data_IF_702362358120
#
_entry.id   IF_702362358120
#
_cell.length_a   1.000
_cell.length_b   1.000
_cell.length_c   1.000
_cell.angle_alpha   90.00
_cell.angle_beta   90.00
_cell.angle_gamma   90.00
#
_symmetry.space_group_name_H-M   'P 1'
#
loop_
_entity.id
_entity.type
_entity.pdbx_description
1 polymer ?
#
# COMPACT_ATOMS: atom_id res chain seq x y z
N UNK A 1 -54.07 -24.05 -9.26
CA UNK A 1 -52.39 -24.70 -8.85
C UNK A 1 -51.08 -24.42 -10.20
N UNK A 2 -51.35 -24.84 -11.59
CA UNK A 2 -50.42 -24.70 -12.24
C UNK A 2 -50.33 -23.04 -12.35
N UNK A 3 -50.80 -21.87 -12.29
CA UNK A 3 -50.13 -21.03 -11.95
C UNK A 3 -49.62 -20.38 -10.83
N UNK A 4 -50.12 -20.83 -9.89
CA UNK A 4 -49.37 -20.54 -8.72
C UNK A 4 -47.73 -21.32 -8.96
N UNK A 5 -47.50 -22.60 -9.32
CA UNK A 5 -46.10 -23.07 -9.75
C UNK A 5 -45.36 -22.65 -10.69
N UNK A 6 -46.16 -21.81 -11.41
CA UNK A 6 -45.31 -21.20 -12.47
C UNK A 6 -44.81 -19.95 -12.12
N UNK A 7 -45.48 -19.11 -11.11
CA UNK A 7 -45.33 -18.00 -10.79
C UNK A 7 -43.73 -18.05 -9.58
N UNK A 8 -44.28 -19.28 -8.52
CA UNK A 8 -42.98 -19.57 -7.65
C UNK A 8 -41.65 -20.06 -8.34
N UNK A 9 -42.04 -20.57 -9.41
CA UNK A 9 -40.39 -21.29 -10.40
C UNK A 9 -39.76 -19.62 -11.11
N UNK A 10 -40.54 -18.81 -11.79
CA UNK A 10 -40.02 -17.56 -11.57
C UNK A 10 -39.42 -17.00 -10.85
N UNK A 11 -39.96 -16.65 -9.36
CA UNK A 11 -38.91 -16.12 -8.40
C UNK A 11 -38.35 -16.67 -8.30
N UNK A 12 -38.35 -18.35 -8.16
CA UNK A 12 -37.23 -18.89 -7.87
C UNK A 12 -35.72 -18.84 -8.86
N UNK A 13 -36.24 -18.98 -10.32
CA UNK A 13 -35.38 -18.32 -11.04
C UNK A 13 -34.73 -16.70 -11.13
N UNK A 14 -35.46 -15.72 -10.76
CA UNK A 14 -34.87 -14.57 -10.44
C UNK A 14 -34.14 -14.66 -9.21
N UNK A 15 -34.53 -15.26 -8.40
CA UNK A 15 -33.42 -15.48 -6.99
C UNK A 15 -31.60 -16.13 -7.47
N UNK A 16 -31.87 -16.98 -8.16
CA UNK A 16 -31.13 -17.95 -8.73
C UNK A 16 -30.29 -16.47 -9.84
N UNK A 17 -30.57 -16.02 -10.74
CA UNK A 17 -29.83 -14.83 -11.55
C UNK A 17 -29.07 -13.73 -10.79
N UNK A 18 -29.88 -13.50 -9.79
CA UNK A 18 -29.34 -12.43 -8.97
C UNK A 18 -28.22 -12.88 -7.72
N UNK A 19 -28.01 -14.18 -8.07
CA UNK A 19 -26.33 -14.70 -6.72
C UNK A 19 -25.52 -15.01 -8.32
N UNK A 20 -25.87 -15.27 -9.70
CA UNK A 20 -25.00 -15.52 -10.57
C UNK A 20 -24.24 -14.46 -11.08
N UNK A 21 -24.46 -13.12 -11.10
CA UNK A 21 -23.76 -12.23 -11.74
C UNK A 21 -22.58 -12.22 -10.76
N UNK A 22 -22.41 -12.65 -9.27
CA UNK A 22 -20.98 -12.98 -8.66
C UNK A 22 -20.42 -13.26 -8.92
N UNK A 23 -20.84 -14.66 -9.77
CA UNK A 23 -19.98 -15.94 -10.38
C UNK A 23 -18.92 -15.68 -11.47
N UNK A 24 -19.66 -14.58 -12.21
CA UNK A 24 -19.18 -14.44 -13.85
C UNK A 24 -17.82 -13.57 -14.20
N UNK A 25 -17.46 -13.20 -12.63
CA UNK A 25 -16.00 -12.77 -12.87
C UNK A 25 -15.89 -11.04 -13.17
N UNK A 26 -16.64 -10.52 -13.47
CA UNK A 26 -16.57 -9.23 -13.73
C UNK A 26 -16.06 -8.12 -12.42
N UNK A 27 -14.70 -7.88 -13.03
CA UNK A 27 -14.13 -7.05 -11.98
C UNK A 27 -15.10 -6.18 -11.16
N UNK A 28 -15.90 -6.57 -10.26
CA UNK A 28 -16.43 -5.47 -9.21
C UNK A 28 -15.51 -4.45 -8.73
N UNK A 29 -15.37 -3.36 -9.06
CA UNK A 29 -14.46 -1.88 -8.73
C UNK A 29 -14.85 -1.90 -6.84
N UNK A 30 -15.83 -2.10 -6.56
CA UNK A 30 -16.36 -1.88 -4.83
C UNK A 30 -15.47 -2.96 -4.04
N UNK A 31 -15.92 -4.32 -4.60
CA UNK A 31 -14.83 -5.37 -3.82
C UNK A 31 -13.31 -5.20 -4.50
N UNK A 32 -12.76 -4.69 -5.84
CA UNK A 32 -11.47 -4.25 -5.77
C UNK A 32 -11.18 -3.37 -4.35
N UNK A 33 -12.10 -2.23 -4.37
CA UNK A 33 -11.09 -1.03 -3.63
C UNK A 33 -11.24 -1.94 -1.95
N UNK A 34 -12.58 -2.81 -1.19
CA UNK A 34 -12.25 -3.11 -0.47
C UNK A 34 -11.42 -4.21 0.26
N UNK A 35 -10.64 -4.78 -0.80
CA UNK A 35 -9.29 -5.75 -1.12
C UNK A 35 -8.26 -4.78 -0.89
N UNK A 36 -8.07 -3.94 -1.49
CA UNK A 36 -6.77 -2.76 -1.50
C UNK A 36 -7.18 -2.43 -0.26
N UNK A 37 -7.89 -2.32 0.26
CA UNK A 37 -8.36 -1.49 1.72
C UNK A 37 -7.64 -2.40 2.60
N UNK A 38 -8.44 -4.09 2.71
CA UNK A 38 -8.37 -4.91 3.51
C UNK A 38 -6.36 -5.36 3.57
N UNK A 39 -6.13 -5.10 2.04
CA UNK A 39 -4.25 -5.77 2.32
C UNK A 39 -3.93 -4.28 2.64
N UNK A 40 -4.32 -2.70 2.42
CA UNK A 40 -3.40 -1.75 3.02
C UNK A 40 -3.45 -2.05 4.83
N UNK A 41 -4.72 -3.00 5.38
CA UNK A 41 -4.36 -2.98 6.77
C UNK A 41 -3.69 -3.89 7.46
N UNK A 42 -3.52 -5.28 6.43
CA UNK A 42 -2.50 -6.05 6.59
C UNK A 42 -1.12 -5.62 6.22
N UNK A 43 -0.65 -5.19 5.58
CA UNK A 43 0.40 -4.10 5.47
C UNK A 43 0.42 -3.93 6.80
N UNK A 44 -0.19 -2.76 7.10
CA UNK A 44 0.18 -2.39 8.77
C UNK A 44 0.34 -3.19 9.62
N UNK A 45 -0.56 -4.31 10.35
CA UNK A 45 -0.28 -4.59 11.05
C UNK A 45 0.94 -5.84 10.82
N UNK A 46 1.11 -6.23 9.40
CA UNK A 46 2.46 -6.55 9.84
C UNK A 46 3.36 -5.79 9.95
N UNK A 47 3.73 -4.69 9.49
CA UNK A 47 4.94 -3.53 9.68
C UNK A 47 4.71 -3.32 11.15
N UNK A 48 3.84 -3.43 11.86
CA UNK A 48 4.22 -3.42 13.55
C UNK A 48 4.62 -3.95 13.85
N UNK A 49 4.09 -5.80 13.69
CA UNK A 49 4.76 -6.86 14.21
C UNK A 49 6.06 -6.99 14.07
N UNK A 50 6.90 -6.51 12.82
CA UNK A 50 8.20 -5.98 12.14
C UNK A 50 8.84 -4.99 13.58
N UNK A 51 8.50 -4.43 14.22
CA UNK A 51 9.04 -3.19 15.11
C UNK A 51 9.21 -2.10 14.09
N UNK A 52 8.52 -2.01 13.00
CA UNK A 52 8.70 -0.36 12.17
C UNK A 52 8.21 0.52 12.41
N UNK A 53 8.51 1.61 12.67
CA UNK A 53 7.53 3.11 13.01
C UNK A 53 6.46 3.12 11.89
N UNK A 54 5.48 3.83 12.15
CA UNK A 54 4.49 3.93 11.04
C UNK A 54 4.98 4.60 9.64
N UNK A 55 6.08 5.70 9.90
CA UNK A 55 6.38 6.52 8.77
C UNK A 55 7.28 5.79 8.15
N UNK A 56 8.36 4.49 8.21
CA UNK A 56 8.76 3.95 7.60
C UNK A 56 8.34 2.65 6.89
N UNK A 57 6.68 2.64 7.38
CA UNK A 57 5.33 1.45 6.68
C UNK A 57 5.35 2.29 5.41
N UNK A 58 4.92 3.71 5.42
CA UNK A 58 4.59 4.44 4.36
C UNK A 58 5.60 4.47 3.39
N UNK A 59 7.01 4.78 3.95
CA UNK A 59 7.81 4.76 2.54
C UNK A 59 7.98 3.43 1.74
N UNK A 60 7.50 2.38 2.71
CA UNK A 60 8.30 1.05 1.97
C UNK A 60 6.67 0.25 1.14
N UNK A 61 5.88 1.41 1.59
CA UNK A 61 4.41 0.71 0.77
C UNK A 61 3.92 2.21 0.24
N UNK A 62 3.89 2.74 -0.83
CA UNK A 62 3.67 4.30 -1.28
C UNK A 62 2.29 4.14 -1.92
N UNK A 63 1.84 2.94 -2.35
CA UNK A 63 0.27 2.49 -3.18
C UNK A 63 -0.66 2.29 -1.92
N UNK A 64 -0.38 1.55 -0.78
CA UNK A 64 -0.76 1.38 0.30
C UNK A 64 -1.63 2.23 0.78
N UNK A 65 -3.03 2.01 0.76
CA UNK A 65 -3.91 3.79 1.34
C UNK A 65 -3.07 3.62 3.18
N UNK A 66 -2.83 5.16 3.37
CA UNK A 66 -2.14 5.50 4.23
C UNK A 66 -2.94 5.63 5.73
N UNK A 67 -4.06 6.00 5.44
CA UNK A 67 -5.90 5.50 6.12
C UNK A 67 -5.43 4.15 6.80
N UNK A 68 -5.39 2.75 5.59
CA UNK A 68 -5.75 1.82 6.19
C UNK A 68 -4.60 0.99 6.70
N UNK A 69 -3.41 1.27 6.64
CA UNK A 69 -2.12 1.00 7.35
C UNK A 69 -2.14 1.64 8.20
N UNK A 70 -2.46 3.00 8.72
CA UNK A 70 -2.64 3.15 10.41
C UNK A 70 -3.52 2.64 10.77
N UNK A 71 -4.80 2.63 10.75
CA UNK A 71 -5.67 1.13 11.06
C UNK A 71 -5.19 0.13 11.32
N UNK A 72 -4.78 -0.76 10.68
CA UNK A 72 -3.50 -1.73 11.09
C UNK A 72 -2.63 -2.13 11.44
N UNK A 73 -1.66 -0.88 11.79
CA UNK A 73 -0.74 -0.71 12.42
C UNK A 73 -1.14 -0.64 13.73
N UNK A 74 -1.95 -0.13 14.17
CA UNK A 74 -2.51 0.77 15.62
C UNK A 74 -3.72 -0.81 16.15
N UNK A 75 -4.38 -1.16 15.18
CA UNK A 75 -4.83 -2.53 15.90
C UNK A 75 -3.86 -3.47 16.26
N UNK A 76 -3.02 -3.46 15.79
CA UNK A 76 -1.71 -4.88 15.83
C UNK A 76 -1.11 -4.04 17.35
N UNK A 77 -0.47 -2.94 17.16
CA UNK A 77 0.36 -2.50 18.12
C UNK A 77 -0.26 -2.74 19.33
N UNK A 78 -1.65 -2.10 19.39
CA UNK A 78 -2.01 -2.90 21.05
C UNK A 78 -3.20 -3.91 21.01
N UNK A 79 -2.66 -5.20 20.10
CA UNK A 79 -2.91 -6.42 20.23
C UNK A 79 -1.49 -6.37 21.18
N UNK A 80 -0.34 -6.31 20.28
CA UNK A 80 0.59 -6.64 20.91
C UNK A 80 1.38 -6.30 22.16
N UNK A 81 0.64 -5.18 22.68
CA UNK A 81 0.95 -4.49 24.30
C UNK A 81 -0.24 -5.26 25.10
N UNK A 82 -1.46 -5.78 24.78
CA UNK A 82 -2.28 -6.56 25.79
C UNK A 82 -1.61 -7.73 25.50
N UNK A 83 -1.45 -8.17 24.36
CA UNK A 83 -0.77 -9.65 24.98
C UNK A 83 0.86 -10.15 24.59
N UNK A 84 1.66 -9.05 25.13
CA UNK A 84 3.07 -9.27 25.11
C UNK A 84 4.27 -10.01 24.14
N UNK A 85 3.35 -9.48 23.28
CA UNK A 85 3.89 -9.99 21.95
C UNK A 85 5.18 -9.56 21.47
N UNK A 86 6.18 -10.09 20.77
CA UNK A 86 6.99 -9.60 21.07
C UNK A 86 7.53 -9.63 19.28
N UNK A 87 8.53 -8.29 18.67
CA UNK A 87 8.65 -7.92 17.64
C UNK A 87 9.65 -9.18 16.80
N UNK A 88 8.85 -9.13 15.79
CA UNK A 88 9.95 -10.23 14.97
C UNK A 88 10.76 -9.49 13.69
N UNK A 89 12.19 -9.60 13.66
CA UNK A 89 12.60 -8.59 12.85
C UNK A 89 12.66 -9.32 11.49
N UNK A 90 12.41 -8.49 10.35
CA UNK A 90 12.26 -8.88 9.06
C UNK A 90 13.53 -9.70 8.42
N UNK A 91 14.00 -10.94 7.85
CA UNK A 91 15.07 -11.29 7.30
C UNK A 91 15.47 -11.17 6.32
N UNK A 92 14.19 -10.51 5.65
CA UNK A 92 14.43 -9.81 3.70
C UNK A 92 14.87 -8.97 4.16
N UNK A 93 15.98 -8.40 3.09
CA UNK A 93 16.29 -6.99 3.33
C UNK A 93 15.24 -6.37 2.15
N UNK A 94 14.95 -4.96 2.72
CA UNK A 94 14.26 -4.04 1.51
C UNK A 94 14.81 -4.14 0.29
N UNK A 95 13.56 -4.35 -0.80
CA UNK A 95 13.95 -4.51 -1.91
C UNK A 95 14.27 -3.14 -2.41
N UNK A 96 15.51 -2.50 -3.05
CA UNK A 96 16.02 -1.56 -3.44
C UNK A 96 15.29 -1.01 -4.68
N UNK A 97 14.67 0.01 -5.08
CA UNK A 97 13.99 0.37 -5.97
C UNK A 97 14.74 0.17 -7.56
N UNK A 98 14.15 -0.43 -8.78
CA UNK A 98 15.07 -0.22 -9.84
C UNK A 98 15.87 0.97 -10.36
N UNK A 99 16.81 1.36 -10.23
CA UNK A 99 17.54 2.54 -10.52
C UNK A 99 16.88 3.30 -11.95
N UNK A 100 17.23 4.38 -11.93
CA UNK A 100 16.08 4.96 -13.05
C UNK A 100 17.04 4.81 -14.12
N UNK A 101 15.56 4.37 -15.57
CA UNK A 101 16.42 4.41 -16.84
C UNK A 101 17.31 5.67 -17.01
N UNK A 102 18.33 5.52 -17.72
CA UNK A 102 18.72 7.39 -18.04
C UNK A 102 18.01 7.64 -18.81
N UNK A 103 17.58 8.64 -18.96
CA UNK A 103 16.67 9.82 -20.03
C UNK A 103 17.72 10.09 -20.77
N UNK A 104 17.73 10.00 -22.35
CA UNK A 104 18.44 11.19 -23.57
C UNK A 104 18.47 12.38 -23.18
N UNK A 105 19.14 13.16 -22.49
CA UNK A 105 19.72 14.68 -22.46
C UNK A 105 19.80 15.02 -24.05
N UNK A 106 19.01 16.06 -24.21
CA UNK A 106 19.45 16.77 -25.88
C UNK A 106 19.39 18.32 -25.20
N UNK A 107 20.51 18.46 -25.65
CA UNK A 107 20.88 20.40 -25.63
C UNK A 107 20.92 21.43 -24.60
N UNK A 108 21.57 22.46 -24.81
CA UNK A 108 22.95 22.79 -25.52
C UNK A 108 23.30 23.84 -25.00
N UNK A 109 24.50 24.18 -25.25
CA UNK A 109 25.53 25.86 -25.51
C UNK A 109 25.07 26.67 -24.25
N UNK A 110 26.26 27.27 -23.33
CA UNK A 110 27.35 27.99 -23.39
C UNK A 110 27.41 29.78 -23.67
N UNK A 111 27.34 29.66 -22.68
CA UNK A 111 28.51 31.24 -22.25
C UNK A 111 29.26 31.39 -21.35
N UNK A 112 30.41 31.79 -21.54
CA UNK A 112 31.90 31.69 -20.49
C UNK A 112 31.60 33.25 -19.68
N UNK A 113 32.28 33.34 -18.61
CA UNK A 113 33.62 33.91 -17.65
C UNK A 113 33.86 34.02 -16.34
N UNK A 114 35.08 33.81 -16.19
CA UNK A 114 35.73 33.49 -14.71
C UNK A 114 35.43 34.63 -13.60
N UNK A 115 35.51 34.17 -12.87
CA UNK A 115 36.76 34.28 -11.75
C UNK A 115 36.38 33.82 -10.47
N UNK A 116 38.03 33.56 -9.73
CA UNK A 116 37.94 32.63 -8.60
C UNK A 116 38.11 33.81 -7.38
N UNK A 117 37.66 32.90 -6.20
CA UNK A 117 38.68 32.92 -5.00
C UNK A 117 38.61 31.84 -4.03
N UNK A 118 39.43 30.44 -3.70
CA UNK A 118 39.47 29.76 -2.62
C UNK A 118 39.96 30.79 -1.70
N UNK A 119 39.42 30.55 -0.87
CA UNK A 119 40.50 30.80 0.58
C UNK A 119 39.73 31.02 1.72
N UNK A 120 39.24 29.70 2.73
CA UNK A 120 40.17 29.22 3.99
C UNK A 120 39.44 29.37 5.23
N UNK A 121 39.59 28.44 5.85
CA UNK A 121 39.90 28.82 7.64
C UNK A 121 38.69 29.29 8.61
N UNK A 122 37.83 28.25 9.30
CA UNK A 122 38.34 28.74 10.40
C UNK A 122 37.86 27.38 11.77
N UNK A 123 38.50 26.56 12.39
CA UNK A 123 38.18 25.55 13.23
C UNK A 123 38.26 26.06 14.34
N UNK A 124 36.87 25.95 15.47
CA UNK A 124 36.79 25.97 17.03
C UNK A 124 35.19 26.01 17.09
N UNK A 125 34.68 25.04 18.29
CA UNK A 125 34.88 25.21 19.50
C UNK A 125 34.52 24.06 20.53
N UNK A 126 35.01 23.28 21.00
CA UNK A 126 34.99 22.33 22.46
C UNK A 126 33.84 21.34 22.16
#
# INVERSE_FOLDING_TARGET
MLSLSMRTGIVLLMLLGLTACERIGLADPAKEAARKESDAKATGSACRHAGRAIEDCYALNPDASRAAVYAGWKEMNDYMRENKIDVVKPEIAPNEPPPPKPEPSAEASESASASASESASAKSKK
#
